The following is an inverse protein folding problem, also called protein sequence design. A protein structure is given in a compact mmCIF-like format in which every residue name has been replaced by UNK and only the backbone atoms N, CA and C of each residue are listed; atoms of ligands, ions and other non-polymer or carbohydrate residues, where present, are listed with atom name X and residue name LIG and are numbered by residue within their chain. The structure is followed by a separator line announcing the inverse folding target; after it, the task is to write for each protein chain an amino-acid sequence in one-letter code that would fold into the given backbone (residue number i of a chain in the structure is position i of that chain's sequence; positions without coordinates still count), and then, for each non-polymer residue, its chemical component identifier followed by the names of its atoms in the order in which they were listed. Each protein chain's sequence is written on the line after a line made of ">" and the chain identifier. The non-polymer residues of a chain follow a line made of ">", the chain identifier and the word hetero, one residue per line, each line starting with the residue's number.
data_IF_823783424331
#
_entry.id   IF_823783424331
#
_cell.length_a   1.000
_cell.length_b   1.000
_cell.length_c   1.000
_cell.angle_alpha   90.00
_cell.angle_beta   90.00
_cell.angle_gamma   90.00
#
_symmetry.space_group_name_H-M   'P 1'
#
loop_
_entity.id
_entity.type
_entity.pdbx_description
1 polymer ?
#
# COMPACT_ATOMS: atom_id res chain seq x y z
N UNK A 1 12.07 -15.87 5.94
CA UNK A 1 10.98 -16.78 6.04
C UNK A 1 9.65 -16.53 4.81
N UNK A 2 9.70 -17.28 3.95
CA UNK A 2 8.51 -16.99 2.71
C UNK A 2 6.75 -17.21 3.58
N UNK A 3 6.01 -16.27 3.45
CA UNK A 3 4.78 -17.00 4.11
C UNK A 3 4.12 -17.14 2.81
N UNK A 4 2.94 -18.43 3.01
CA UNK A 4 2.37 -18.63 2.20
C UNK A 4 0.76 -17.77 1.85
N UNK A 5 0.92 -17.09 0.83
CA UNK A 5 -0.23 -16.60 0.37
C UNK A 5 -1.45 -17.02 -0.31
N UNK A 6 -0.87 -18.17 -0.60
CA UNK A 6 -1.60 -18.94 -2.09
C UNK A 6 -2.82 -19.49 -2.15
N UNK A 7 -3.59 -19.95 -0.75
CA UNK A 7 -4.88 -20.25 -0.71
C UNK A 7 -5.75 -19.46 -0.69
N UNK A 8 -5.11 -18.37 0.31
CA UNK A 8 -5.94 -16.86 0.36
C UNK A 8 -5.97 -16.15 -0.96
N UNK A 9 -5.06 -16.07 -1.88
CA UNK A 9 -4.74 -15.56 -2.96
C UNK A 9 -5.71 -16.30 -3.75
N UNK A 10 -5.51 -17.68 -4.41
CA UNK A 10 -6.77 -18.29 -4.79
C UNK A 10 -8.44 -17.63 -4.67
N UNK A 11 -8.68 -17.53 -3.07
CA UNK A 11 -10.16 -17.00 -3.43
C UNK A 11 -10.19 -15.48 -3.66
N UNK A 12 -8.84 -14.83 -3.57
CA UNK A 12 -8.80 -13.48 -3.75
C UNK A 12 -9.07 -13.21 -5.06
N UNK A 13 -8.59 -13.72 -6.46
CA UNK A 13 -8.23 -13.78 -7.85
C UNK A 13 -8.83 -12.48 -7.91
N UNK A 14 -10.22 -12.18 -8.06
CA UNK A 14 -11.28 -11.60 -8.95
C UNK A 14 -11.35 -10.28 -8.59
N UNK A 15 -10.63 -10.19 -6.99
CA UNK A 15 -10.39 -8.88 -6.19
C UNK A 15 -9.65 -8.42 -7.05
N UNK A 16 -8.28 -9.04 -6.62
CA UNK A 16 -7.13 -8.41 -6.67
C UNK A 16 -6.88 -8.07 -7.85
N UNK A 17 -7.67 -9.33 -9.14
CA UNK A 17 -7.57 -8.35 -10.58
C UNK A 17 -7.78 -6.72 -11.12
N UNK A 18 -9.08 -6.98 -10.12
CA UNK A 18 -9.94 -5.53 -9.96
C UNK A 18 -9.47 -4.52 -9.15
N UNK A 19 -8.81 -4.76 -8.30
CA UNK A 19 -8.01 -3.44 -7.64
C UNK A 19 -6.62 -3.41 -8.57
N UNK A 20 -6.00 -4.02 -9.28
CA UNK A 20 -4.74 -3.87 -9.77
C UNK A 20 -5.17 -3.03 -11.00
N UNK A 21 -6.23 -3.20 -12.15
CA UNK A 21 -7.26 -2.63 -12.54
C UNK A 21 -7.31 -1.07 -11.84
N UNK A 22 -8.02 -0.67 -10.95
CA UNK A 22 -8.10 -0.10 -10.35
C UNK A 22 -6.97 0.97 -10.02
N UNK A 23 -5.84 0.49 -9.65
CA UNK A 23 -4.65 1.12 -9.61
C UNK A 23 -4.48 2.19 -10.17
N UNK A 24 -4.88 2.31 -11.76
CA UNK A 24 -4.37 2.73 -12.42
C UNK A 24 -5.70 3.40 -13.24
N UNK A 25 -6.52 3.47 -12.80
CA UNK A 25 -8.08 4.02 -13.11
C UNK A 25 -8.16 5.41 -12.37
N UNK A 26 -8.10 6.38 -13.56
CA UNK A 26 -8.89 7.58 -13.08
C UNK A 26 -10.26 8.06 -12.67
N UNK A 27 -11.13 6.64 -12.99
CA UNK A 27 -12.21 6.64 -12.44
C UNK A 27 -12.46 6.35 -10.81
N UNK A 28 -13.24 7.23 -10.15
CA UNK A 28 -13.39 7.53 -8.92
C UNK A 28 -14.29 6.21 -8.48
N UNK A 29 -14.66 5.22 -9.72
CA UNK A 29 -16.00 5.00 -9.48
C UNK A 29 -15.45 2.88 -9.50
N UNK A 30 -13.85 3.24 -9.73
CA UNK A 30 -13.73 1.89 -9.70
C UNK A 30 -12.95 2.18 -8.45
N UNK A 31 -13.18 2.67 -7.62
CA UNK A 31 -12.27 2.52 -6.34
C UNK A 31 -13.32 1.92 -5.00
N UNK A 32 -13.18 0.87 -4.67
CA UNK A 32 -14.11 0.32 -3.56
C UNK A 32 -13.95 1.44 -2.59
N UNK A 33 -13.26 2.06 -2.18
CA UNK A 33 -13.38 2.98 -1.29
C UNK A 33 -13.96 3.95 -1.07
N UNK A 34 -13.85 4.65 -2.50
CA UNK A 34 -15.56 5.76 -2.56
C UNK A 34 -16.62 5.63 -2.04
N UNK A 35 -17.37 3.96 -2.42
CA UNK A 35 -18.07 3.90 -1.37
C UNK A 35 -18.37 3.72 0.12
N UNK A 36 -17.01 3.57 0.25
CA UNK A 36 -16.97 3.63 1.97
C UNK A 36 -16.22 5.02 2.43
N UNK A 37 -15.18 6.09 1.70
CA UNK A 37 -15.30 6.94 2.27
C UNK A 37 -16.36 8.21 2.50
N UNK A 38 -16.05 9.14 3.42
CA UNK A 38 -17.39 10.25 3.33
C UNK A 38 -17.04 10.87 2.41
N UNK A 39 -18.46 11.79 1.75
CA UNK A 39 -18.64 12.20 0.59
C UNK A 39 -17.73 13.55 0.16
N UNK A 40 -17.63 14.00 1.61
CA UNK A 40 -16.83 15.47 2.07
C UNK A 40 -15.55 15.50 1.42
N UNK A 41 -14.93 14.05 2.31
CA UNK A 41 -13.47 13.49 1.73
C UNK A 41 -13.50 13.44 0.78
N UNK A 42 -14.16 12.60 -0.47
CA UNK A 42 -14.41 12.53 -1.83
C UNK A 42 -14.37 13.75 -2.51
N UNK A 43 -15.12 14.47 -2.00
CA UNK A 43 -15.00 15.84 -2.46
C UNK A 43 -14.35 16.81 -2.42
N UNK A 44 -13.04 16.95 -1.53
CA UNK A 44 -12.37 17.48 -0.91
C UNK A 44 -10.50 16.74 -1.54
N UNK A 45 -10.68 15.39 -1.67
CA UNK A 45 -10.24 15.16 -2.88
C UNK A 45 -9.93 15.53 -4.60
N UNK A 46 -11.62 15.13 -4.65
CA UNK A 46 -11.75 16.26 -5.81
C UNK A 46 -11.11 17.52 -6.21
N UNK A 47 -11.18 18.33 -5.12
CA UNK A 47 -10.97 19.73 -5.13
C UNK A 47 -9.67 19.61 -5.09
N UNK A 48 -8.84 18.99 -4.29
CA UNK A 48 -6.88 19.07 -4.21
C UNK A 48 -6.63 18.05 -5.47
N UNK A 49 -7.30 17.75 -7.19
CA UNK A 49 -7.00 17.12 -7.63
C UNK A 49 -6.59 16.06 -7.35
N UNK A 50 -6.50 14.91 -6.04
CA UNK A 50 -6.45 14.06 -5.71
C UNK A 50 -7.24 12.65 -6.16
N UNK A 51 -6.43 11.88 -6.73
CA UNK A 51 -7.26 10.71 -7.02
C UNK A 51 -8.00 9.83 -5.85
N UNK A 52 -8.80 8.99 -5.93
CA UNK A 52 -9.44 8.29 -4.49
C UNK A 52 -8.60 6.89 -4.77
N UNK A 53 -8.29 6.84 -3.45
CA UNK A 53 -6.85 5.56 -3.52
C UNK A 53 -8.14 4.16 -3.79
N UNK A 54 -7.65 3.11 -4.07
CA UNK A 54 -8.13 1.58 -3.86
C UNK A 54 -7.85 1.10 -2.57
N UNK A 55 -8.77 0.30 -2.34
CA UNK A 55 -8.83 -0.87 -1.59
C UNK A 55 -8.89 -2.37 -2.12
N UNK A 56 -8.27 -3.38 -1.04
CA UNK A 56 -8.24 -4.98 -1.49
C UNK A 56 -8.47 -5.27 -0.23
N UNK A 57 -9.41 -6.32 0.17
CA UNK A 57 -9.88 -6.89 0.98
C UNK A 57 -11.01 -6.08 1.78
N UNK A 58 -11.23 -6.71 2.77
CA UNK A 58 -10.69 -7.14 4.28
C UNK A 58 -10.25 -8.85 3.59
N UNK A 59 -9.01 -9.08 3.60
CA UNK A 59 -8.67 -10.87 4.01
C UNK A 59 -8.36 -10.83 5.06
N UNK A 60 -8.19 -12.16 5.25
CA UNK A 60 -7.67 -12.61 6.62
C UNK A 60 -6.46 -13.41 6.56
N UNK A 61 -5.68 -12.52 7.41
CA UNK A 61 -3.85 -12.78 7.31
C UNK A 61 -4.21 -14.44 7.72
N UNK A 62 -2.97 -14.97 6.94
CA UNK A 62 -2.38 -16.39 7.18
C UNK A 62 -1.25 -16.45 8.41
N UNK A 63 -0.63 -15.06 9.09
CA UNK A 63 -0.13 -15.50 10.55
C UNK A 63 -0.77 -14.93 11.38
N UNK A 64 -1.72 -14.23 11.79
CA UNK A 64 -2.79 -14.29 13.08
C UNK A 64 -4.04 -14.73 12.52
N UNK A 65 -4.75 -15.47 12.84
CA UNK A 65 -6.00 -16.16 13.24
C UNK A 65 -6.95 -14.93 13.28
N UNK A 66 -7.01 -13.65 14.21
CA UNK A 66 -7.49 -12.86 15.11
C UNK A 66 -7.26 -11.69 13.89
N UNK A 67 -6.67 -11.46 12.85
CA UNK A 67 -6.31 -10.62 12.01
C UNK A 67 -7.04 -10.34 11.30
N UNK A 68 -7.36 -9.27 9.89
CA UNK A 68 -8.04 -8.89 8.92
C UNK A 68 -6.91 -8.13 8.51
N UNK A 69 -6.28 -8.34 7.22
CA UNK A 69 -5.82 -7.08 6.72
C UNK A 69 -6.72 -6.55 5.48
N UNK A 70 -6.52 -5.08 5.37
CA UNK A 70 -6.74 -4.43 4.08
C UNK A 70 -5.52 -3.51 3.38
N UNK A 71 -5.32 -3.81 2.40
CA UNK A 71 -4.23 -3.13 1.32
C UNK A 71 -4.80 -1.97 0.69
N UNK A 72 -4.71 -0.66 0.56
CA UNK A 72 -4.76 0.11 0.09
C UNK A 72 -3.77 1.07 -0.79
N UNK A 73 -4.19 1.04 -2.28
CA UNK A 73 -2.79 1.77 -3.19
C UNK A 73 -3.85 2.81 -3.64
N UNK A 74 -2.37 4.02 -3.81
CA UNK A 74 -2.59 5.21 -4.84
C UNK A 74 -1.41 5.18 -5.48
N UNK A 75 -1.82 6.50 -6.50
CA UNK A 75 -0.74 6.60 -7.28
C UNK A 75 -1.14 8.34 -7.46
N UNK A 76 0.36 8.71 -7.31
CA UNK A 76 0.76 10.39 -6.62
C UNK A 76 1.65 10.68 -7.95
N UNK A 77 1.57 12.30 -8.27
CA UNK A 77 2.66 12.55 -9.05
C UNK A 77 3.94 12.31 -8.05
N UNK A 78 4.89 12.34 -8.57
CA UNK A 78 6.42 12.15 -7.78
C UNK A 78 6.86 13.58 -7.67
N UNK A 79 6.76 14.71 -8.57
CA UNK A 79 6.69 15.80 -7.85
C UNK A 79 6.13 16.37 -6.71
N UNK A 80 4.80 15.85 -6.63
CA UNK A 80 4.27 15.96 -5.71
C UNK A 80 4.66 14.82 -3.86
N UNK A 81 4.78 13.78 -4.37
CA UNK A 81 5.87 13.72 -3.05
C UNK A 81 6.84 13.58 -2.66
N UNK A 82 7.75 14.25 -3.59
CA UNK A 82 9.56 14.30 -3.83
C UNK A 82 9.41 15.74 -3.26
N UNK A 83 8.26 16.53 -3.02
CA UNK A 83 8.07 18.28 -3.03
C UNK A 83 9.54 18.66 -4.05
N UNK A 84 9.18 18.37 -5.28
CA UNK A 84 10.70 18.43 -6.55
C UNK A 84 9.53 19.27 -7.64
N UNK A 85 9.18 20.40 -7.68
CA UNK A 85 8.53 20.88 -9.24
C UNK A 85 9.22 20.43 -10.36
N UNK A 86 8.72 19.90 -11.60
CA UNK A 86 9.12 19.39 -12.62
C UNK A 86 9.52 18.31 -12.49
N UNK A 87 9.24 17.17 -11.74
CA UNK A 87 9.81 16.22 -11.85
C UNK A 87 8.82 14.97 -12.62
N UNK A 88 9.00 14.35 -13.75
CA UNK A 88 8.06 13.73 -14.26
C UNK A 88 7.87 12.47 -13.77
N UNK A 89 6.97 11.46 -13.72
CA UNK A 89 5.99 10.46 -13.33
C UNK A 89 5.55 10.32 -11.98
N UNK A 90 5.21 9.23 -11.78
CA UNK A 90 4.64 8.93 -10.68
C UNK A 90 4.73 8.08 -9.68
N UNK A 91 4.73 7.66 -8.75
CA UNK A 91 4.56 6.97 -7.07
C UNK A 91 3.27 5.86 -6.84
N UNK A 92 3.58 4.67 -7.09
CA UNK A 92 2.25 3.93 -6.53
C UNK A 92 2.73 3.58 -4.78
N UNK A 93 1.62 3.90 -4.02
CA UNK A 93 1.87 3.93 -2.97
C UNK A 93 1.30 2.93 -2.23
N UNK A 94 1.50 1.65 -1.40
CA UNK A 94 1.04 0.42 -0.92
C UNK A 94 1.14 0.80 0.87
N UNK A 95 0.03 0.98 0.92
CA UNK A 95 -0.78 0.56 2.38
C UNK A 95 -1.03 -0.79 2.97
N UNK A 96 -0.31 -1.58 3.68
CA UNK A 96 -0.81 -2.72 4.25
C UNK A 96 -1.34 -2.23 5.76
N UNK A 97 -2.53 -2.65 6.24
CA UNK A 97 -2.78 -2.52 7.66
C UNK A 97 -3.67 -3.31 8.33
N UNK A 98 -3.59 -3.76 9.50
CA UNK A 98 -4.08 -4.87 10.14
C UNK A 98 -5.00 -4.40 11.19
N UNK A 99 -6.22 -5.40 11.31
CA UNK A 99 -6.83 -4.65 12.44
C UNK A 99 -7.47 -5.90 13.12
N UNK A 100 -7.96 -6.45 14.37
CA UNK A 100 -8.86 -7.45 14.80
C UNK A 100 -10.23 -7.75 13.91
N UNK A 101 -10.47 -8.80 13.71
CA UNK A 101 -11.39 -9.19 12.94
C UNK A 101 -13.03 -8.77 14.17
N UNK A 102 -12.98 -9.03 15.34
CA UNK A 102 -13.99 -8.90 16.05
C UNK A 102 -14.05 -7.66 16.82
N UNK A 103 -12.36 -6.84 17.59
CA UNK A 103 -13.02 -5.87 17.95
C UNK A 103 -12.16 -4.63 17.19
N UNK A 104 -12.07 -4.96 15.68
CA UNK A 104 -11.72 -3.58 14.91
C UNK A 104 -10.72 -2.63 15.65
N UNK A 105 -10.05 -2.97 16.40
CA UNK A 105 -9.05 -2.70 16.96
C UNK A 105 -7.51 -2.57 16.03
N UNK A 106 -7.04 -2.03 15.65
CA UNK A 106 -5.45 -1.80 15.05
C UNK A 106 -4.95 -3.45 15.26
N UNK A 107 -3.97 -3.36 14.79
CA UNK A 107 -2.68 -4.58 15.28
C UNK A 107 -1.58 -4.45 14.18
N UNK A 108 -0.68 -5.06 15.13
CA UNK A 108 0.41 -5.18 14.48
C UNK A 108 0.77 -6.32 12.60
N UNK A 109 0.96 -5.39 12.11
CA UNK A 109 1.19 -5.89 10.60
C UNK A 109 2.84 -7.04 10.62
N UNK A 110 2.58 -8.80 10.23
CA UNK A 110 3.73 -9.28 9.79
C UNK A 110 4.05 -8.83 9.00
N UNK A 111 6.22 -8.30 8.75
CA UNK A 111 6.11 -7.62 7.87
C UNK A 111 6.23 -8.64 6.47
N UNK A 112 6.62 -10.27 6.49
CA UNK A 112 6.54 -11.26 5.85
C UNK A 112 5.13 -11.61 5.19
N UNK A 113 4.16 -11.50 5.82
CA UNK A 113 2.95 -11.16 5.04
C UNK A 113 2.61 -9.82 4.25
N UNK A 114 2.86 -8.91 4.85
CA UNK A 114 2.66 -7.48 4.36
C UNK A 114 3.65 -7.35 2.74
N UNK A 115 5.12 -8.01 2.80
CA UNK A 115 5.59 -8.59 1.73
C UNK A 115 5.58 -9.64 1.09
N UNK A 116 4.41 -10.45 1.11
CA UNK A 116 4.02 -11.18 0.02
C UNK A 116 2.11 -10.92 -0.35
N UNK A 117 2.22 -10.27 0.04
CA UNK A 117 0.80 -9.39 0.05
C UNK A 117 0.96 -7.93 -1.63
N UNK A 118 2.27 -7.36 -0.90
CA UNK A 118 2.57 -6.38 -1.94
C UNK A 118 3.68 -7.40 -3.74
N UNK A 119 4.55 -8.33 -3.48
CA UNK A 119 4.48 -8.96 -4.07
C UNK A 119 3.42 -9.72 -5.13
N UNK A 120 2.79 -9.99 -4.11
CA UNK A 120 1.14 -11.33 -5.24
C UNK A 120 0.55 -9.18 -5.74
N UNK A 121 0.61 -8.14 -5.34
CA UNK A 121 -0.08 -6.93 -6.32
C UNK A 121 0.49 -6.75 -7.31
N UNK A 122 2.04 -6.47 -6.94
CA UNK A 122 3.27 -5.42 -8.37
C UNK A 122 3.53 -6.62 -8.95
N UNK A 123 3.54 -7.88 -8.71
CA UNK A 123 4.30 -9.35 -9.65
C UNK A 123 5.66 -8.92 -9.51
N UNK A 124 6.15 -10.17 -10.39
CA UNK A 124 7.32 -10.21 -9.76
C UNK A 124 8.32 -9.75 -10.84
N UNK A 125 8.35 -8.91 -11.94
CA UNK A 125 8.71 -8.15 -12.96
C UNK A 125 8.93 -6.79 -12.05
N UNK A 126 8.40 -6.01 -11.16
CA UNK A 126 8.18 -4.79 -10.35
C UNK A 126 8.78 -4.96 -8.83
N UNK A 127 8.80 -5.78 -8.65
CA UNK A 127 9.44 -6.41 -7.20
C UNK A 127 10.55 -6.08 -7.20
N UNK A 128 11.43 -6.10 -7.84
CA UNK A 128 12.65 -5.48 -7.47
C UNK A 128 12.79 -3.70 -7.64
N UNK A 129 12.04 -2.74 -8.24
CA UNK A 129 12.65 -1.85 -7.78
C UNK A 129 10.77 -1.27 -6.80
N UNK A 130 10.45 -2.19 -5.72
CA UNK A 130 9.86 -1.68 -5.05
C UNK A 130 10.50 -1.63 -3.42
N UNK A 131 10.12 -0.81 -2.93
CA UNK A 131 11.15 -0.16 -1.44
C UNK A 131 10.15 -0.13 -0.44
N UNK A 132 10.42 -0.46 0.69
CA UNK A 132 10.09 -0.50 1.83
C UNK A 132 10.16 0.74 2.68
N UNK A 133 9.29 1.82 2.75
CA UNK A 133 9.01 2.90 3.02
C UNK A 133 9.06 3.09 4.70
N UNK A 134 9.40 1.86 5.61
CA UNK A 134 8.91 2.09 6.83
C UNK A 134 7.86 1.90 7.39
N UNK A 135 7.32 2.08 8.79
CA UNK A 135 6.16 2.35 9.11
C UNK A 135 5.04 3.39 9.91
N UNK A 136 4.45 3.77 9.84
CA UNK A 136 3.96 5.02 10.71
C UNK A 136 2.65 4.10 11.99
N UNK A 137 3.49 4.10 13.01
CA UNK A 137 3.09 4.14 14.20
C UNK A 137 2.35 5.01 14.83
N UNK A 138 1.14 4.15 15.45
CA UNK A 138 -0.46 4.96 16.18
C UNK A 138 -0.45 4.75 17.16
N UNK A 139 0.70 4.27 18.22
CA UNK A 139 0.24 3.80 19.39
C UNK A 139 1.57 4.41 20.29
N UNK A 140 1.47 5.60 20.97
CA UNK A 140 2.41 6.36 21.92
C UNK A 140 2.04 5.39 23.05
N UNK A 141 2.92 4.87 23.89
CA UNK A 141 2.80 4.73 25.42
C UNK A 141 4.42 4.19 25.54
N UNK A 142 4.71 4.85 26.85
CA UNK A 142 6.34 4.88 26.84
C UNK A 142 6.68 3.67 27.34
N UNK A 143 6.13 2.12 27.00
CA UNK A 143 6.78 1.16 27.73
C UNK A 143 6.55 0.22 26.75
N UNK A 144 6.10 0.12 25.74
CA UNK A 144 6.06 -0.86 25.15
C UNK A 144 6.57 -1.05 23.67
N UNK A 145 7.42 -1.96 22.85
CA UNK A 145 7.87 -1.98 21.69
C UNK A 145 6.94 -1.63 20.83
N UNK A 146 7.15 -0.34 19.83
CA UNK A 146 6.48 0.40 19.07
C UNK A 146 6.09 -0.46 17.97
N UNK A 147 4.59 -1.02 17.77
CA UNK A 147 3.88 -2.22 17.36
C UNK A 147 3.65 -1.18 15.78
N UNK A 148 3.99 -1.75 14.84
CA UNK A 148 3.80 -1.74 13.39
C UNK A 148 2.58 -2.01 12.78
N UNK A 149 1.47 -1.11 12.75
CA UNK A 149 0.11 -1.27 12.39
C UNK A 149 -0.44 -0.93 11.62
N UNK A 150 0.73 -0.07 10.40
CA UNK A 150 0.74 -0.18 9.16
C UNK A 150 2.60 -0.20 8.39
N UNK A 151 2.05 -1.17 7.31
CA UNK A 151 3.72 -1.09 6.46
C UNK A 151 3.50 -0.22 4.92
N UNK A 152 4.44 0.54 4.26
CA UNK A 152 4.20 1.50 3.83
C UNK A 152 5.15 1.15 2.55
N UNK A 153 4.97 1.18 1.40
CA UNK A 153 5.83 0.40 -0.16
C UNK A 153 5.59 1.71 -0.97
N UNK A 154 6.65 1.81 -1.75
CA UNK A 154 6.92 2.69 -2.79
C UNK A 154 7.33 1.91 -3.89
N UNK A 155 6.78 2.31 -4.97
CA UNK A 155 7.32 2.20 -6.77
C UNK A 155 6.99 3.57 -7.54
N UNK A 156 8.65 3.54 -7.93
CA UNK A 156 8.68 4.83 -8.58
C UNK A 156 8.61 4.56 -10.25
N UNK A 157 7.71 5.12 -10.72
CA UNK A 157 7.35 4.66 -12.39
C UNK A 157 7.88 6.35 -13.15
N UNK A 158 8.52 5.94 -14.19
CA UNK A 158 9.05 7.26 -14.83
C UNK A 158 7.71 7.74 -15.87
N UNK A 159 7.81 8.52 -16.64
CA UNK A 159 6.87 9.20 -17.47
C UNK A 159 6.23 8.02 -18.29
N UNK A 160 7.03 7.35 -19.06
CA UNK A 160 6.49 5.68 -19.62
C UNK A 160 6.03 4.62 -18.72
N UNK A 161 5.82 5.14 -17.70
CA UNK A 161 5.16 4.35 -16.73
C UNK A 161 5.92 3.02 -16.47
N UNK A 162 7.37 2.86 -16.54
CA UNK A 162 7.92 1.99 -16.30
C UNK A 162 8.39 2.16 -15.03
N UNK A 163 8.43 1.18 -14.12
CA UNK A 163 9.80 1.22 -12.63
C UNK A 163 11.10 1.81 -12.86
N UNK A 164 11.04 2.80 -11.94
CA UNK A 164 12.91 2.60 -11.85
C UNK A 164 13.20 2.70 -10.71
N UNK A 165 14.40 2.87 -10.01
CA UNK A 165 15.13 2.84 -8.97
C UNK A 165 14.72 4.46 -7.94
N UNK A 166 14.33 4.40 -6.95
CA UNK A 166 14.27 5.67 -5.92
C UNK A 166 15.15 6.67 -6.45
N UNK A 167 14.36 7.90 -7.14
CA UNK A 167 15.22 9.04 -7.19
C UNK A 167 15.90 9.07 -6.56
N UNK A 168 17.02 10.04 -6.44
CA UNK A 168 17.67 10.86 -5.38
C UNK A 168 16.62 11.54 -4.42
N UNK A 169 16.19 11.31 -3.21
CA UNK A 169 15.67 12.44 -2.61
C UNK A 169 15.54 12.45 -1.30
N UNK A 170 14.91 13.06 -0.34
CA UNK A 170 14.77 13.07 1.26
C UNK A 170 13.68 13.09 1.65
N UNK A 171 12.86 11.51 1.59
CA UNK A 171 11.63 11.34 1.39
C UNK A 171 11.78 11.24 3.21
N UNK A 172 12.44 12.29 3.96
CA UNK A 172 12.68 11.63 5.51
C UNK A 172 12.29 10.25 6.03
N UNK A 173 12.54 9.36 5.29
CA UNK A 173 12.25 7.89 5.92
C UNK A 173 13.35 7.13 4.72
N UNK A 174 13.93 6.39 5.62
CA UNK A 174 14.52 5.05 4.92
C UNK A 174 14.21 4.35 4.11
N UNK A 175 14.20 4.50 2.65
CA UNK A 175 13.91 3.54 2.16
C UNK A 175 14.94 1.61 2.06
N UNK A 176 14.09 0.80 1.41
CA UNK A 176 14.84 -0.45 1.73
C UNK A 176 14.08 -1.00 0.54
N UNK A 177 15.04 -1.47 -0.68
CA UNK A 177 14.66 -2.57 -1.63
C UNK A 177 13.76 -3.41 -0.95
N UNK A 178 12.66 -4.10 -1.18
CA UNK A 178 11.86 -5.16 -0.55
C UNK A 178 12.79 -6.42 -0.61
N UNK A 179 13.46 -6.77 -1.87
CA UNK A 179 14.13 -7.44 -2.45
C UNK A 179 15.89 -8.04 -1.18
N UNK A 180 15.97 -6.64 -0.43
CA UNK A 180 16.95 -6.98 0.43
C UNK A 180 16.69 -7.74 1.93
N UNK A 181 14.98 -7.46 2.36
CA UNK A 181 13.85 -7.51 3.31
C UNK A 181 14.24 -9.24 3.72
N UNK A 182 15.70 -9.88 2.56
CA UNK A 182 14.70 -11.82 2.51
C UNK A 182 15.60 -12.43 3.90
#
# INVERSE_FOLDING_TARGET
>A
MSVDIRTVLRKQEEELRRFRRGLFSTDPADSGLASVVPTTVLKQMQAEGKMVPHSFGPVRSVTDRHAVLTIVGDITDQAVLLERPGREGSVLTLSVAAKHKQLGTRQAVDPAEARAWVEAIVGPSWLPHVYSAGNLSTVGGTSAPRQLTTAYYYLFLGADGVPHAEPEHELGVALSLLTDLG
#
